data_IF_898504422725
#
_entry.id   IF_898504422725
#
_cell.length_a   1.000
_cell.length_b   1.000
_cell.length_c   1.000
_cell.angle_alpha   90.00
_cell.angle_beta   90.00
_cell.angle_gamma   90.00
#
_symmetry.space_group_name_H-M   'P 1'
#
loop_
_entity.id
_entity.type
_entity.pdbx_description
1 polymer ?
#
# COMPACT_ATOMS: atom_id res chain seq x y z
N UNK A 1 -5.53 -12.82 -9.22
CA UNK A 1 -6.18 -12.06 -8.84
C UNK A 1 -5.20 -10.74 -7.91
N UNK A 2 -4.36 -11.65 -6.53
CA UNK A 2 -3.37 -10.54 -5.77
C UNK A 2 -2.36 -10.76 -6.51
N UNK A 3 -1.79 -11.86 -7.20
CA UNK A 3 -0.63 -11.46 -7.98
C UNK A 3 -0.64 -10.98 -9.09
N UNK A 4 -1.34 -10.74 -10.31
CA UNK A 4 -1.68 -9.59 -10.93
C UNK A 4 -1.77 -8.13 -11.02
N UNK A 5 -2.61 -8.08 -9.36
CA UNK A 5 -2.39 -6.75 -9.05
C UNK A 5 -1.61 -6.38 -8.34
N UNK A 6 -0.34 -6.81 -7.58
CA UNK A 6 0.87 -7.56 -7.59
C UNK A 6 1.85 -6.64 -8.35
N UNK A 7 2.03 -7.35 -9.28
CA UNK A 7 2.94 -7.31 -10.66
C UNK A 7 2.82 -5.60 -11.41
N UNK A 8 1.33 -5.46 -11.33
CA UNK A 8 0.84 -4.39 -12.01
C UNK A 8 1.34 -3.09 -11.00
N UNK A 9 1.31 -3.27 -9.21
CA UNK A 9 1.63 -2.11 -8.69
C UNK A 9 3.10 -1.98 -8.01
N UNK A 10 3.80 -3.11 -8.44
CA UNK A 10 4.73 -3.60 -7.63
C UNK A 10 5.78 -2.46 -7.70
N UNK A 11 6.02 -1.39 -9.17
CA UNK A 11 7.09 -0.22 -9.54
C UNK A 11 5.79 1.16 -8.71
N UNK A 12 5.40 0.77 -7.75
CA UNK A 12 4.67 2.02 -7.11
C UNK A 12 5.06 1.85 -5.29
N UNK A 13 5.82 3.05 -4.55
CA UNK A 13 5.79 3.05 -3.55
C UNK A 13 4.28 4.24 -2.87
N UNK A 14 3.50 3.11 -2.43
CA UNK A 14 2.15 3.75 -1.31
C UNK A 14 2.20 3.79 -0.65
N UNK A 15 1.89 4.97 -0.36
CA UNK A 15 1.99 5.50 1.74
C UNK A 15 0.36 5.93 1.71
N UNK A 16 0.01 4.93 3.23
CA UNK A 16 -1.09 5.25 3.59
C UNK A 16 -1.27 5.93 5.11
N UNK A 17 -1.91 7.59 4.37
CA UNK A 17 -2.04 8.30 5.94
C UNK A 17 -3.18 8.10 6.76
N UNK A 18 -3.10 8.49 7.37
CA UNK A 18 -4.05 8.33 8.44
C UNK A 18 -4.72 9.84 8.82
N UNK A 19 -5.78 10.68 8.87
CA UNK A 19 -6.15 11.51 8.53
C UNK A 19 -7.55 12.12 9.16
N UNK A 20 -7.76 13.05 10.39
CA UNK A 20 -9.30 13.60 10.33
C UNK A 20 -10.12 13.50 9.07
N UNK A 21 -11.17 12.92 9.50
CA UNK A 21 -12.66 12.71 8.16
C UNK A 21 -13.18 11.87 8.46
N UNK A 22 -14.12 11.84 7.90
CA UNK A 22 -15.37 10.40 7.63
C UNK A 22 -14.85 9.64 6.69
N UNK A 23 -14.29 8.08 7.23
CA UNK A 23 -13.84 6.97 6.20
C UNK A 23 -15.35 6.25 5.76
N UNK A 24 -14.95 4.93 4.78
CA UNK A 24 -16.26 4.94 4.08
C UNK A 24 -16.67 4.05 4.78
N UNK A 25 -18.49 3.85 4.49
CA UNK A 25 -18.63 3.24 5.54
C UNK A 25 -18.66 1.83 5.92
N UNK A 26 -17.75 1.14 4.88
CA UNK A 26 -17.20 -0.74 5.32
C UNK A 26 -15.64 -0.09 5.77
N UNK A 27 -15.11 1.14 6.01
CA UNK A 27 -14.00 0.90 6.58
C UNK A 27 -14.03 0.69 8.11
N UNK A 28 -12.82 0.49 8.34
CA UNK A 28 -12.40 0.03 9.58
C UNK A 28 -12.40 0.90 11.11
N UNK A 29 -11.47 2.19 10.31
CA UNK A 29 -11.04 3.69 10.89
C UNK A 29 -12.39 4.53 10.95
N UNK A 30 -13.84 4.08 10.16
CA UNK A 30 -14.76 5.06 10.19
C UNK A 30 -15.32 5.55 11.60
N UNK A 31 -15.34 4.08 12.59
CA UNK A 31 -15.55 4.58 13.77
C UNK A 31 -14.60 5.73 14.57
N UNK A 32 -13.23 5.30 14.35
CA UNK A 32 -12.60 6.66 14.91
C UNK A 32 -12.45 7.86 14.61
N UNK A 33 -13.25 8.31 13.44
CA UNK A 33 -13.20 9.74 13.28
C UNK A 33 -12.29 9.82 12.13
N UNK A 34 -11.46 9.05 11.92
CA UNK A 34 -10.12 9.49 10.87
C UNK A 34 -10.79 8.35 9.65
N UNK A 35 -9.64 8.69 8.25
CA UNK A 35 -9.75 7.89 6.88
C UNK A 35 -8.52 7.77 6.66
N UNK A 36 -8.24 7.07 6.03
CA UNK A 36 -7.33 6.52 4.69
C UNK A 36 -6.95 7.41 3.74
N UNK A 37 -6.01 7.89 3.07
CA UNK A 37 -5.42 8.24 2.36
C UNK A 37 -4.50 7.98 1.89
N UNK A 38 -4.58 7.49 0.58
CA UNK A 38 -3.54 6.88 -0.24
C UNK A 38 -3.03 7.62 -1.09
N UNK A 39 -1.29 7.73 -1.14
CA UNK A 39 -0.72 8.59 -1.68
C UNK A 39 0.15 7.81 -2.58
N UNK A 40 0.30 7.87 -4.16
CA UNK A 40 1.58 7.31 -5.14
C UNK A 40 2.36 7.91 -5.63
N UNK A 41 3.52 7.28 -5.46
CA UNK A 41 4.84 7.52 -6.24
C UNK A 41 5.29 6.13 -7.27
N UNK A 42 6.00 6.37 -8.46
CA UNK A 42 7.21 5.63 -8.81
C UNK A 42 8.34 5.43 -7.88
N UNK A 43 8.65 4.04 -7.74
CA UNK A 43 9.96 4.29 -6.83
C UNK A 43 10.83 4.89 -7.85
N UNK A 44 12.33 5.20 -7.16
CA UNK A 44 13.21 5.59 -7.71
C UNK A 44 14.37 4.37 -8.12
N UNK A 45 14.96 4.83 -9.50
CA UNK A 45 16.02 3.49 -9.59
C UNK A 45 16.51 2.97 -8.43
N UNK A 46 17.05 3.38 -7.22
CA UNK A 46 17.78 3.26 -6.10
C UNK A 46 17.18 2.53 -5.40
N UNK A 47 15.64 3.11 -4.90
CA UNK A 47 14.64 1.69 -4.49
C UNK A 47 14.32 0.62 -4.90
N UNK A 48 14.09 0.98 -6.24
CA UNK A 48 14.11 -0.36 -7.29
C UNK A 48 15.35 -1.57 -6.92
N UNK A 49 16.58 -0.83 -7.29
CA UNK A 49 17.82 -1.96 -6.99
C UNK A 49 17.75 -2.66 -5.69
N UNK A 50 17.50 -1.97 -4.25
CA UNK A 50 17.53 -2.00 -2.93
C UNK A 50 16.37 -3.22 -3.12
N UNK A 51 15.14 -2.67 -3.64
CA UNK A 51 13.68 -4.07 -3.37
C UNK A 51 14.26 -5.56 -4.23
N UNK A 52 14.88 -5.41 -5.46
CA UNK A 52 15.48 -6.55 -6.38
C UNK A 52 16.13 -7.61 -5.75
N UNK A 53 16.60 -7.46 -4.58
CA UNK A 53 17.36 -8.58 -3.86
C UNK A 53 16.38 -8.69 -2.62
N UNK A 54 15.18 -8.08 -1.88
CA UNK A 54 13.80 -8.82 -1.71
C UNK A 54 13.05 -9.44 -1.83
N UNK A 55 12.60 -10.88 -0.96
CA UNK A 55 11.82 -12.03 -0.98
C UNK A 55 10.49 -10.95 -1.12
N UNK A 56 9.32 -10.64 -1.84
CA UNK A 56 8.07 -10.42 -2.02
C UNK A 56 7.61 -10.98 -0.96
N UNK A 57 7.18 -10.62 0.28
CA UNK A 57 5.62 -11.17 1.29
C UNK A 57 4.09 -11.25 0.87
N UNK A 58 4.29 -12.33 1.10
CA UNK A 58 2.40 -12.73 1.20
C UNK A 58 1.87 -12.77 2.38
N UNK A 59 0.45 -12.47 2.38
CA UNK A 59 -0.12 -12.89 4.01
C UNK A 59 -0.60 -14.16 3.90
N UNK A 60 0.37 -15.35 3.56
CA UNK A 60 0.42 -16.59 3.53
C UNK A 60 1.96 -17.00 4.09
N UNK A 61 2.13 -16.25 4.17
CA UNK A 61 3.82 -16.34 5.16
C UNK A 61 3.93 -16.31 6.38
N UNK A 62 2.26 -16.51 7.44
CA UNK A 62 2.02 -15.93 8.57
C UNK A 62 0.80 -17.02 8.89
#
# INVERSE_FOLDING_TARGET
>A
MSADQFEYWSHTHLTVDVVPGRGSGFSLEAPEGVRFLIRSRLFTDDEVLALANQPVRTGADG
#
